data_IF_658117036529
#
_entry.id   IF_658117036529
#
_cell.length_a   1.000
_cell.length_b   1.000
_cell.length_c   1.000
_cell.angle_alpha   90.00
_cell.angle_beta   90.00
_cell.angle_gamma   90.00
#
_symmetry.space_group_name_H-M   'P 1'
#
loop_
_entity.id
_entity.type
_entity.pdbx_description
1 polymer ?
#
# COMPACT_ATOMS: atom_id res chain seq x y z
N UNK A 1 34.18 28.03 -22.74
CA UNK A 1 34.82 26.59 -22.08
C UNK A 1 33.29 25.96 -22.00
N UNK A 2 33.79 25.00 -23.22
CA UNK A 2 32.99 23.22 -23.26
C UNK A 2 33.26 22.41 -21.88
N UNK A 3 32.14 22.10 -21.06
CA UNK A 3 32.30 21.70 -20.10
C UNK A 3 32.16 20.13 -21.04
N UNK A 4 33.40 19.47 -20.97
CA UNK A 4 33.07 17.69 -21.59
C UNK A 4 32.85 17.02 -20.16
N UNK A 5 31.56 17.28 -20.40
CA UNK A 5 30.80 16.19 -18.93
C UNK A 5 31.32 14.39 -19.61
N UNK A 6 32.26 14.18 -18.72
CA UNK A 6 33.07 12.81 -18.82
C UNK A 6 31.89 11.76 -18.82
N UNK A 7 32.17 10.66 -20.31
CA UNK A 7 31.19 9.59 -20.55
C UNK A 7 31.55 8.85 -19.40
N UNK A 8 32.83 8.74 -19.01
CA UNK A 8 33.29 7.80 -17.47
C UNK A 8 32.68 8.55 -16.07
N UNK A 9 32.18 9.34 -15.82
CA UNK A 9 30.99 10.21 -14.88
C UNK A 9 29.83 9.08 -15.11
N UNK A 10 29.44 9.50 -16.06
CA UNK A 10 27.73 8.76 -16.11
C UNK A 10 27.80 7.61 -16.15
N UNK A 11 28.94 6.73 -16.59
CA UNK A 11 29.10 5.32 -16.44
C UNK A 11 29.51 5.00 -14.74
N UNK A 12 30.32 5.40 -13.96
CA UNK A 12 30.13 5.30 -12.55
C UNK A 12 29.18 5.54 -12.02
N UNK A 13 28.23 6.21 -12.77
CA UNK A 13 26.75 6.78 -12.17
C UNK A 13 26.12 5.57 -12.11
N UNK A 14 25.90 5.01 -13.26
CA UNK A 14 24.79 4.00 -13.83
C UNK A 14 25.70 2.79 -13.14
N UNK A 15 27.15 2.54 -13.16
CA UNK A 15 27.60 1.32 -11.71
C UNK A 15 26.89 1.42 -10.59
N UNK A 16 26.96 2.55 -9.76
CA UNK A 16 26.46 2.56 -8.75
C UNK A 16 25.47 2.54 -8.41
N UNK A 17 24.40 3.10 -9.42
CA UNK A 17 22.83 2.62 -9.27
C UNK A 17 22.54 1.24 -9.38
N UNK A 18 23.00 0.74 -10.25
CA UNK A 18 22.36 -0.93 -10.38
C UNK A 18 23.05 -1.68 -9.39
N UNK A 19 24.24 -1.59 -8.85
CA UNK A 19 24.70 -2.31 -7.64
C UNK A 19 23.95 -2.33 -6.89
N UNK A 20 23.25 -1.00 -6.40
CA UNK A 20 22.41 -0.93 -5.12
C UNK A 20 21.06 -0.92 -5.14
N UNK A 21 20.59 -1.03 -6.69
CA UNK A 21 18.77 -1.64 -6.91
C UNK A 21 18.36 -2.85 -6.24
N UNK A 22 19.05 -4.33 -5.94
CA UNK A 22 18.65 -5.38 -5.73
C UNK A 22 18.44 -5.25 -4.31
N UNK A 23 19.75 -4.69 -3.48
CA UNK A 23 19.95 -4.69 -1.68
C UNK A 23 18.46 -3.83 -1.78
N UNK A 24 18.46 -2.67 -1.78
CA UNK A 24 17.22 -1.59 -1.65
C UNK A 24 15.79 -2.09 -2.09
N UNK A 25 15.63 -3.08 -2.85
CA UNK A 25 14.36 -3.72 -3.18
C UNK A 25 13.95 -4.56 -2.35
N UNK A 26 15.01 -5.45 -1.67
CA UNK A 26 15.29 -6.40 -1.46
C UNK A 26 14.77 -5.70 0.45
N UNK A 27 15.17 -4.67 1.24
CA UNK A 27 15.13 -3.83 1.85
C UNK A 27 13.18 -3.43 2.16
N UNK A 28 12.94 -2.98 1.26
CA UNK A 28 11.47 -2.78 1.13
C UNK A 28 10.47 -3.87 0.68
N UNK A 29 11.08 -4.79 0.51
CA UNK A 29 9.80 -6.08 0.36
C UNK A 29 10.02 -6.62 1.77
N UNK A 30 11.22 -6.48 3.00
CA UNK A 30 11.08 -6.79 4.30
C UNK A 30 10.25 -5.63 4.96
N UNK A 31 10.30 -4.61 4.64
CA UNK A 31 9.85 -3.43 5.29
C UNK A 31 8.30 -3.67 5.27
N UNK A 32 7.77 -4.21 4.22
CA UNK A 32 6.49 -4.35 3.99
C UNK A 32 5.65 -5.62 4.45
N UNK A 33 6.87 -6.84 4.61
CA UNK A 33 6.41 -8.02 5.42
C UNK A 33 6.21 -7.62 6.79
N UNK A 34 6.60 -7.17 7.16
CA UNK A 34 6.87 -6.81 8.74
C UNK A 34 5.51 -6.02 9.10
N UNK A 35 5.24 -4.78 8.12
CA UNK A 35 4.18 -4.36 8.47
C UNK A 35 2.62 -5.18 8.18
N UNK A 36 2.76 -5.88 7.13
CA UNK A 36 1.81 -6.61 6.96
C UNK A 36 1.22 -7.83 7.93
N UNK A 37 2.83 -8.06 8.92
CA UNK A 37 2.89 -9.11 9.88
C UNK A 37 2.12 -8.26 11.11
N UNK A 38 2.44 -6.88 11.28
CA UNK A 38 1.59 -6.31 12.47
C UNK A 38 -0.34 -5.77 11.90
N UNK A 39 -0.16 -5.99 11.33
CA UNK A 39 -1.43 -5.48 10.37
C UNK A 39 -2.13 -6.45 10.88
N UNK A 40 -2.07 -7.65 10.19
CA UNK A 40 -2.69 -9.30 10.63
C UNK A 40 -2.89 -9.64 11.53
N UNK A 41 -2.12 -9.12 12.79
CA UNK A 41 -2.10 -9.19 14.30
C UNK A 41 -3.21 -8.39 15.08
N UNK A 42 -3.44 -7.19 14.56
CA UNK A 42 -4.25 -5.76 15.11
C UNK A 42 -5.54 -5.95 14.31
N UNK A 43 -5.74 -6.90 12.81
CA UNK A 43 -6.61 -6.74 12.39
C UNK A 43 -7.52 -8.67 13.04
N UNK A 44 -6.68 -9.00 13.13
CA UNK A 44 -7.37 -10.55 14.21
C UNK A 44 -7.59 -10.38 15.89
N UNK A 45 -6.87 -9.51 16.31
CA UNK A 45 -7.60 -8.88 17.84
C UNK A 45 -8.44 -8.13 17.77
N UNK A 46 -8.65 -7.00 16.71
CA UNK A 46 -9.92 -6.18 16.71
C UNK A 46 -11.37 -7.25 16.37
N UNK A 47 -11.29 -8.04 15.08
CA UNK A 47 -12.14 -8.81 15.03
C UNK A 47 -12.42 -9.82 15.97
N UNK A 48 -11.18 -10.64 16.83
CA UNK A 48 -12.21 -10.58 17.89
C UNK A 48 -12.66 -9.94 19.01
N UNK A 49 -12.72 -8.67 19.45
CA UNK A 49 -13.01 -8.02 20.25
C UNK A 49 -13.97 -7.72 19.28
N UNK A 50 -14.51 -7.64 18.43
CA UNK A 50 -15.86 -6.90 17.68
C UNK A 50 -16.70 -7.87 17.81
N UNK A 51 -16.78 -9.35 18.27
CA UNK A 51 -17.25 -10.59 17.82
C UNK A 51 -18.94 -10.37 18.28
N UNK A 52 -19.21 -10.17 19.35
CA UNK A 52 -20.25 -9.50 20.38
C UNK A 52 -21.17 -8.52 19.68
N UNK A 53 -20.61 -7.57 18.71
CA UNK A 53 -21.22 -6.92 17.11
C UNK A 53 -21.77 -7.65 16.45
N UNK A 54 -21.88 -8.80 16.07
CA UNK A 54 -22.72 -9.70 15.39
C UNK A 54 -23.91 -10.09 15.37
N UNK A 55 -24.23 -10.20 17.39
CA UNK A 55 -25.79 -10.46 18.12
C UNK A 55 -25.98 -9.04 18.42
N UNK A 56 -25.22 -8.35 18.98
CA UNK A 56 -25.68 -7.34 19.50
C UNK A 56 -25.17 -6.05 19.35
N UNK A 57 -25.20 -5.95 17.79
CA UNK A 57 -25.33 -4.45 17.12
C UNK A 57 -26.82 -3.08 17.45
N UNK A 58 -25.81 -2.58 17.44
CA UNK A 58 -26.94 -1.25 18.09
C UNK A 58 -26.89 0.20 17.08
N UNK A 59 -27.37 0.05 16.24
CA UNK A 59 -27.35 1.31 14.86
C UNK A 59 -26.90 2.59 15.76
N UNK A 60 -27.51 3.14 16.58
CA UNK A 60 -27.20 4.24 17.65
C UNK A 60 -26.59 4.54 18.08
N UNK A 61 -25.78 3.28 18.68
CA UNK A 61 -24.55 3.33 19.60
C UNK A 61 -23.52 3.63 18.24
N UNK A 62 -22.94 5.23 18.56
CA UNK A 62 -21.38 5.33 17.62
C UNK A 62 -20.65 4.23 18.01
N UNK A 63 -20.13 4.02 19.32
CA UNK A 63 -18.99 3.00 19.66
C UNK A 63 -18.83 2.07 18.45
N UNK A 64 -20.46 1.39 18.44
CA UNK A 64 -20.33 -0.02 17.53
C UNK A 64 -19.97 0.45 16.26
N UNK A 65 -20.62 1.80 15.81
CA UNK A 65 -20.51 2.68 14.68
C UNK A 65 -18.91 2.24 14.22
N UNK A 66 -18.17 3.11 15.33
CA UNK A 66 -16.73 3.36 15.11
C UNK A 66 -16.17 1.74 15.07
N UNK A 67 -16.25 0.91 15.93
CA UNK A 67 -16.00 -0.26 16.25
C UNK A 67 -15.63 -0.78 14.79
N UNK A 68 -16.95 -0.91 13.79
CA UNK A 68 -17.13 -1.97 12.61
C UNK A 68 -16.43 -0.95 11.68
N UNK A 69 -16.10 0.71 11.47
CA UNK A 69 -15.52 1.33 10.25
C UNK A 69 -13.92 1.02 11.14
N UNK A 70 -13.55 1.25 12.21
CA UNK A 70 -12.20 0.60 12.27
C UNK A 70 -11.90 -0.60 11.65
N UNK A 71 -12.39 -1.63 11.50
CA UNK A 71 -12.25 -3.11 11.22
C UNK A 71 -12.25 -2.84 9.97
N UNK A 72 -13.53 -2.15 9.58
CA UNK A 72 -13.55 -1.89 7.97
C UNK A 72 -12.15 -1.32 7.23
N UNK A 73 -11.69 -0.22 7.23
CA UNK A 73 -10.22 -0.02 7.11
C UNK A 73 -9.33 -0.70 7.57
N UNK A 74 -9.03 -1.53 8.40
CA UNK A 74 -7.86 -2.13 8.90
C UNK A 74 -8.17 -3.88 7.92
N UNK A 75 -9.47 -4.13 7.42
CA UNK A 75 -10.01 -4.66 6.41
C UNK A 75 -8.95 -4.84 4.75
N UNK A 76 -9.37 -3.22 4.98
CA UNK A 76 -9.03 -2.99 3.65
C UNK A 76 -7.54 -2.59 3.50
N UNK A 77 -7.12 -1.87 4.17
CA UNK A 77 -5.35 -1.65 4.39
C UNK A 77 -4.73 -2.89 4.35
N UNK A 78 -5.25 -4.11 4.59
CA UNK A 78 -4.36 -5.47 4.75
C UNK A 78 -4.78 -5.87 3.34
N UNK A 79 -5.72 -5.65 2.83
CA UNK A 79 -6.26 -6.26 1.43
C UNK A 79 -5.42 -5.55 0.64
N UNK A 80 -5.35 -4.40 0.60
CA UNK A 80 -4.22 -3.88 -0.35
C UNK A 80 -2.59 -4.04 -0.27
N UNK A 81 -2.52 -3.89 0.86
CA UNK A 81 -0.97 -4.72 1.25
C UNK A 81 -0.53 -6.24 0.53
N UNK A 82 -1.31 -7.15 1.01
CA UNK A 82 -1.55 -8.10 0.00
C UNK A 82 -1.39 -8.43 -1.49
N UNK A 83 -2.18 -7.44 -2.28
CA UNK A 83 -2.30 -7.03 -3.82
C UNK A 83 -1.14 -6.45 -3.66
N UNK A 84 0.07 -5.48 -3.08
CA UNK A 84 0.99 -5.10 -2.98
C UNK A 84 2.17 -6.28 -3.06
N UNK A 85 1.98 -6.93 -2.44
CA UNK A 85 3.11 -8.29 -1.86
C UNK A 85 3.07 -8.78 -2.94
N UNK A 86 1.98 -9.28 -3.36
CA UNK A 86 1.65 -10.36 -4.76
C UNK A 86 2.27 -9.67 -6.21
N UNK A 87 2.31 -8.16 -6.15
CA UNK A 87 2.83 -7.45 -7.06
C UNK A 87 4.23 -7.48 -7.40
N UNK A 88 4.93 -6.78 -6.38
CA UNK A 88 6.12 -6.66 -5.53
C UNK A 88 7.17 -8.19 -6.10
N UNK A 89 6.54 -9.15 -5.77
CA UNK A 89 6.87 -10.24 -5.84
C UNK A 89 7.16 -10.95 -7.39
N UNK A 90 6.49 -10.25 -7.95
CA UNK A 90 6.91 -10.26 -9.67
C UNK A 90 8.17 -9.65 -10.17
N UNK A 91 9.15 -8.49 -9.33
CA UNK A 91 10.00 -8.37 -9.32
C UNK A 91 10.84 -8.83 -10.29
N UNK A 92 11.47 -9.51 -10.84
CA UNK A 92 12.58 -10.14 -11.59
C UNK A 92 14.13 -9.51 -11.87
N UNK A 93 13.56 -8.36 -12.62
CA UNK A 93 14.65 -7.51 -13.18
C UNK A 93 14.11 -5.88 -13.65
N UNK A 94 14.86 -5.14 -13.84
CA UNK A 94 14.69 -3.42 -13.72
C UNK A 94 13.71 -3.37 -14.51
N UNK A 95 13.38 -3.78 -15.23
CA UNK A 95 12.03 -3.36 -16.33
C UNK A 95 10.98 -3.71 -15.81
N UNK A 96 10.82 -4.95 -15.16
CA UNK A 96 9.33 -5.64 -14.25
C UNK A 96 9.18 -4.22 -12.38
N UNK A 97 10.44 -3.69 -12.48
CA UNK A 97 10.65 -2.83 -11.02
C UNK A 97 9.43 -1.24 -12.05
N UNK A 98 10.12 -0.79 -13.07
CA UNK A 98 9.34 0.28 -13.97
C UNK A 98 7.85 -0.24 -14.22
N UNK A 99 7.41 -1.27 -14.18
CA UNK A 99 6.12 -1.55 -14.37
C UNK A 99 5.09 -1.72 -13.12
N UNK A 100 5.69 -2.70 -12.32
CA UNK A 100 5.24 -2.97 -10.82
C UNK A 100 5.26 -1.86 -9.76
N UNK A 101 6.53 -1.27 -9.59
CA UNK A 101 6.23 -0.10 -8.56
C UNK A 101 5.62 1.18 -8.23
N UNK A 102 5.66 1.66 -9.83
CA UNK A 102 4.93 3.25 -9.88
C UNK A 102 3.43 2.69 -9.67
N UNK A 103 2.79 2.17 -10.18
CA UNK A 103 1.67 1.64 -9.82
C UNK A 103 1.57 1.21 -8.26
N UNK A 104 2.20 0.71 -7.49
CA UNK A 104 2.39 0.02 -5.67
C UNK A 104 2.03 1.37 -4.92
N UNK A 105 3.31 2.29 -5.66
CA UNK A 105 3.18 3.42 -4.80
C UNK A 105 2.46 4.06 -4.22
N UNK A 106 1.51 4.72 -5.13
CA UNK A 106 -0.19 5.56 -4.72
C UNK A 106 -0.73 4.21 -3.71
N UNK A 107 -0.97 2.89 -4.08
CA UNK A 107 -1.63 1.98 -2.66
C UNK A 107 -1.19 2.07 -1.62
N UNK A 108 0.07 2.31 -1.75
CA UNK A 108 1.15 2.57 -0.24
C UNK A 108 0.53 3.67 0.61
N UNK A 109 0.72 4.59 -0.14
CA UNK A 109 0.40 6.14 0.18
C UNK A 109 -1.20 6.06 0.49
N UNK A 110 -1.99 5.82 0.30
CA UNK A 110 -3.86 5.61 0.96
C UNK A 110 -3.43 4.87 1.62
N UNK A 111 -2.81 3.76 1.56
CA UNK A 111 -3.07 2.77 2.95
C UNK A 111 -2.18 3.74 4.51
N UNK A 112 -1.28 4.23 3.99
CA UNK A 112 -0.31 4.78 4.92
C UNK A 112 -1.07 6.05 5.64
N UNK A 113 -2.04 6.91 5.13
CA UNK A 113 -2.93 8.12 4.90
C UNK A 113 -4.18 7.43 5.82
N UNK A 114 -4.80 6.01 5.44
CA UNK A 114 -5.66 5.78 6.26
C UNK A 114 -5.30 5.04 7.81
N UNK A 115 -3.88 4.69 7.93
CA UNK A 115 -3.38 4.13 8.92
C UNK A 115 -2.69 5.17 9.93
N UNK A 116 -3.33 6.78 9.57
CA UNK A 116 -2.35 7.56 9.94
C UNK A 116 -2.70 7.96 11.85
N UNK A 117 -4.01 7.90 11.62
CA UNK A 117 -5.14 8.18 13.42
C UNK A 117 -4.71 6.60 13.91
N UNK A 118 -4.61 5.36 12.96
CA UNK A 118 -5.13 4.39 14.20
C UNK A 118 -4.19 3.67 14.12
N UNK A 119 -2.47 3.51 13.41
CA UNK A 119 -1.60 2.73 13.27
C UNK A 119 -0.58 3.62 13.16
N UNK A 120 0.28 4.60 13.78
CA UNK A 120 1.23 5.56 13.31
C UNK A 120 2.11 5.51 12.49
N UNK A 121 2.54 3.87 13.73
CA UNK A 121 4.03 3.47 13.25
C UNK A 121 3.82 2.59 12.42
N UNK A 122 2.79 1.93 12.22
CA UNK A 122 2.70 1.43 10.41
C UNK A 122 2.28 2.35 9.20
N UNK A 123 1.77 3.26 9.30
CA UNK A 123 1.91 4.71 8.55
C UNK A 123 3.24 5.54 8.28
N UNK A 124 4.03 5.52 9.35
CA UNK A 124 5.40 6.21 9.32
C UNK A 124 5.78 5.67 8.23
N UNK A 125 6.26 4.26 8.70
CA UNK A 125 6.95 2.56 7.92
C UNK A 125 6.38 2.53 6.59
N UNK A 126 4.96 3.02 6.04
CA UNK A 126 4.47 2.83 4.94
C UNK A 126 4.93 4.11 3.87
N UNK A 127 5.11 4.98 4.73
CA UNK A 127 5.27 6.49 4.20
C UNK A 127 7.35 6.60 3.95
N UNK A 128 7.86 5.99 4.55
CA UNK A 128 9.53 5.41 4.20
C UNK A 128 9.30 4.45 2.99
N UNK A 129 8.46 3.37 3.42
CA UNK A 129 8.63 2.77 2.07
C UNK A 129 8.63 3.36 0.81
N UNK A 130 7.16 4.05 0.83
CA UNK A 130 6.90 4.99 -0.65
C UNK A 130 7.85 5.61 -1.27
N UNK A 131 8.41 6.18 -0.33
CA UNK A 131 9.59 6.97 -0.38
C UNK A 131 10.93 6.06 -0.89
N UNK A 132 11.44 5.43 -0.13
CA UNK A 132 12.32 4.35 -0.89
C UNK A 132 12.06 3.56 -2.25
N UNK A 133 10.96 3.11 -2.44
CA UNK A 133 10.18 2.66 -3.95
C UNK A 133 10.45 3.83 -4.76
N UNK A 134 9.78 4.67 -4.59
CA UNK A 134 10.37 6.14 -5.40
C UNK A 134 11.46 6.21 -5.71
N UNK A 135 12.65 6.26 -4.96
CA UNK A 135 14.20 6.81 -5.45
C UNK A 135 14.22 5.48 -5.98
N UNK A 136 14.34 3.86 -5.56
CA UNK A 136 14.22 2.92 -6.67
C UNK A 136 13.90 2.99 -8.21
N UNK A 137 12.54 3.41 -8.46
CA UNK A 137 11.90 4.15 -9.74
C UNK A 137 12.54 4.55 -10.42
N UNK A 138 13.33 6.24 -9.99
CA UNK A 138 14.13 6.75 -10.55
C UNK A 138 15.10 6.25 -10.94
N UNK A 139 16.12 5.62 -10.31
CA UNK A 139 17.45 5.12 -10.45
C UNK A 139 16.92 4.02 -11.55
N UNK A 140 15.95 3.08 -11.54
CA UNK A 140 15.79 2.13 -12.93
C UNK A 140 15.21 2.58 -13.75
N UNK A 141 14.67 4.13 -13.88
CA UNK A 141 14.19 4.95 -14.92
C UNK A 141 15.51 5.45 -15.61
N UNK A 142 16.85 5.86 -14.94
CA UNK A 142 18.34 6.52 -15.57
C UNK A 142 18.69 5.26 -16.17
N UNK A 143 18.55 4.23 -15.43
CA UNK A 143 19.99 2.96 -16.21
C UNK A 143 18.90 2.62 -17.59
N UNK A 144 17.95 2.09 -17.94
CA UNK A 144 17.06 1.56 -19.13
C UNK A 144 16.63 2.80 -19.97
N UNK A 145 16.82 4.32 -19.17
CA UNK A 145 16.69 5.29 -20.16
C UNK A 145 14.98 5.31 -20.42
N UNK A 146 13.86 4.26 -19.71
CA UNK A 146 13.00 4.56 -20.10
C UNK A 146 12.20 5.97 -19.16
N UNK A 147 11.11 6.00 -20.34
CA UNK A 147 9.90 6.86 -19.31
C UNK A 147 8.82 6.01 -18.79
N UNK A 148 8.15 6.61 -18.01
CA UNK A 148 7.01 6.24 -17.10
C UNK A 148 6.07 6.78 -17.02
N UNK A 149 4.76 6.28 -17.19
CA UNK A 149 3.40 7.11 -17.22
C UNK A 149 2.72 7.28 -15.62
N UNK A 150 2.92 8.02 -15.34
CA UNK A 150 2.11 8.18 -13.79
C UNK A 150 0.42 8.65 -14.09
N UNK A 151 0.42 9.01 -14.63
CA UNK A 151 -1.28 8.89 -15.32
C UNK A 151 -1.87 8.00 -15.36
N UNK A 152 -1.47 6.63 -16.13
CA UNK A 152 -1.85 5.55 -16.28
C UNK A 152 -1.72 4.73 -14.84
N UNK A 153 -0.79 5.11 -14.35
CA UNK A 153 -0.06 4.60 -13.21
C UNK A 153 -1.38 4.38 -12.05
N UNK A 154 -1.44 5.69 -11.80
CA UNK A 154 -2.13 6.56 -11.03
C UNK A 154 -3.85 5.86 -11.18
N UNK A 155 -4.11 5.83 -12.33
CA UNK A 155 -5.59 5.30 -12.94
C UNK A 155 -5.77 3.69 -12.39
N UNK A 156 -4.77 3.35 -12.81
CA UNK A 156 -4.46 1.41 -12.41
C UNK A 156 -4.71 1.23 -10.93
N UNK A 157 -4.06 2.44 -10.14
CA UNK A 157 -3.96 1.91 -8.91
C UNK A 157 -5.60 2.72 -8.10
N UNK A 158 -5.93 3.61 -9.04
CA UNK A 158 -7.29 4.43 -8.33
C UNK A 158 -8.68 2.72 -8.37
N UNK A 159 -8.09 2.12 -9.45
CA UNK A 159 -9.12 1.30 -10.07
C UNK A 159 -9.11 -0.21 -9.09
N UNK A 160 -7.77 -0.75 -8.46
CA UNK A 160 -7.92 -1.61 -7.86
C UNK A 160 -8.37 -0.94 -6.43
N UNK A 161 -8.06 0.32 -5.84
CA UNK A 161 -8.43 0.66 -4.74
C UNK A 161 -10.24 0.58 -4.31
N UNK A 162 -10.99 1.04 -5.59
CA UNK A 162 -12.02 0.60 -5.87
C UNK A 162 -12.68 -0.79 -5.35
N UNK A 163 -11.69 -1.35 -6.25
CA UNK A 163 -12.38 -3.04 -6.88
C UNK A 163 -12.38 -3.55 -4.47
N UNK A 164 -11.46 -3.28 -4.26
CA UNK A 164 -10.52 -3.53 -3.36
C UNK A 164 -11.54 -3.28 -1.66
N UNK A 165 -12.40 -2.09 -1.80
CA UNK A 165 -13.08 -1.34 -1.11
C UNK A 165 -14.87 -2.11 -1.33
N UNK A 166 -14.92 -2.37 -2.53
CA UNK A 166 -16.19 -2.93 -2.70
C UNK A 166 -16.20 -4.76 -2.04
N UNK A 167 -14.71 -5.14 -2.29
CA UNK A 167 -14.70 -6.59 -1.65
C UNK A 167 -14.78 -6.71 -0.02
N UNK A 168 -14.44 -5.48 -0.08
CA UNK A 168 -14.30 -5.31 1.64
C UNK A 168 -15.91 -5.02 1.90
N UNK A 169 -16.46 -3.95 1.50
CA UNK A 169 -17.68 -3.83 2.15
C UNK A 169 -18.49 -4.95 2.02
N UNK A 170 -18.35 -5.71 1.02
CA UNK A 170 -19.00 -7.01 0.52
C UNK A 170 -18.78 -7.96 1.90
N UNK A 171 -17.69 -8.05 2.49
CA UNK A 171 -16.81 -8.84 3.55
C UNK A 171 -17.52 -8.67 4.64
N UNK A 172 -17.30 -6.99 4.89
CA UNK A 172 -18.23 -6.68 6.23
C UNK A 172 -19.46 -6.31 6.57
N UNK A 173 -20.40 -6.33 5.41
CA UNK A 173 -21.84 -6.57 5.42
C UNK A 173 -22.31 -8.08 5.91
N UNK A 174 -21.41 -8.94 5.21
CA UNK A 174 -21.76 -10.07 5.38
C UNK A 174 -21.64 -11.05 6.72
N UNK A 175 -20.09 -9.61 7.28
CA UNK A 175 -19.91 -10.59 9.00
C UNK A 175 -20.93 -9.45 10.05
N UNK A 176 -20.82 -8.54 9.77
CA UNK A 176 -22.74 -7.72 10.33
C UNK A 176 -23.99 -7.42 9.47
N UNK A 177 -24.65 -8.57 9.32
CA UNK A 177 -25.58 -8.80 9.08
C UNK A 177 -26.80 -7.42 9.34
N UNK A 178 -26.69 -6.89 10.79
CA UNK A 178 -27.45 -6.33 11.44
C UNK A 178 -27.03 -4.57 10.93
N UNK A 179 -26.05 -4.50 10.00
CA UNK A 179 -25.53 -2.85 9.93
C UNK A 179 -26.19 -2.66 8.28
N UNK A 180 -27.26 -1.68 8.20
CA UNK A 180 -27.38 -0.91 7.35
C UNK A 180 -26.68 0.06 6.86
N UNK A 181 -25.58 -0.18 5.76
CA UNK A 181 -24.62 0.38 5.11
C UNK A 181 -25.45 1.72 4.41
N UNK A 182 -26.70 1.87 3.79
CA UNK A 182 -27.23 2.35 3.04
C UNK A 182 -27.77 4.12 4.00
N UNK A 183 -27.61 3.80 5.64
CA UNK A 183 -28.22 4.56 6.29
C UNK A 183 -26.39 5.24 7.09
N UNK A 184 -26.25 4.45 7.62
CA UNK A 184 -24.61 4.23 8.02
C UNK A 184 -23.60 5.62 7.55
N UNK A 185 -24.25 6.00 6.13
CA UNK A 185 -22.90 7.08 4.76
C UNK A 185 -24.25 8.00 4.86
N UNK A 186 -25.14 8.22 5.01
CA UNK A 186 -26.01 9.08 4.55
C UNK A 186 -26.50 10.27 5.25
N UNK A 187 -25.83 10.25 7.10
CA UNK A 187 -25.92 11.29 7.63
C UNK A 187 -24.70 11.94 8.14
#
# INVERSE_FOLDING_TARGET
MSVKCDVCTLECANISHSVTLVPRLKYSINLLDDIVKILKKKRHDLKKSNRFLVDDFDETDNSHLKAIELERVMAFSLEILFQIKKRTGRISDVNSILEVLPTTIPLIRTVSAQLFDIIPNCSRKLSELSVHLGSIVLDSAVLTKARFDFTQSNEESSSLLDKVKLIVDSKISKQYPNLDFFKAYNT
#
